data_IF_052915868717
#
_entry.id   IF_052915868717
#
_cell.length_a   1.000
_cell.length_b   1.000
_cell.length_c   1.000
_cell.angle_alpha   90.00
_cell.angle_beta   90.00
_cell.angle_gamma   90.00
#
_symmetry.space_group_name_H-M   'P 1'
#
loop_
_entity.id
_entity.type
_entity.pdbx_description
1 polymer ?
#
# COMPACT_ATOMS: atom_id res chain seq x y z
N UNK A 1 -18.23 1.25 -19.67
CA UNK A 1 -16.74 1.02 -19.63
C UNK A 1 -15.69 0.60 -20.19
N UNK A 2 -15.76 1.15 -21.90
CA UNK A 2 -14.65 0.88 -23.00
C UNK A 2 -13.94 2.33 -22.64
N UNK A 3 -14.88 3.78 -22.39
CA UNK A 3 -14.07 5.20 -22.60
C UNK A 3 -13.73 5.40 -21.25
N UNK A 4 -13.28 4.73 -20.28
CA UNK A 4 -13.02 5.27 -18.58
C UNK A 4 -11.35 5.50 -18.74
N UNK A 5 -11.19 6.73 -18.22
CA UNK A 5 -9.82 7.11 -18.12
C UNK A 5 -8.72 5.63 -17.15
N UNK A 6 -9.48 5.36 -16.02
CA UNK A 6 -8.66 4.66 -15.63
C UNK A 6 -8.44 3.57 -16.05
N UNK A 7 -9.55 2.64 -16.61
CA UNK A 7 -9.14 1.87 -18.02
C UNK A 7 -8.05 2.09 -18.72
N UNK A 8 -8.04 3.36 -19.76
CA UNK A 8 -7.57 3.91 -21.22
C UNK A 8 -5.93 4.16 -20.57
N UNK A 9 -5.85 4.74 -19.70
CA UNK A 9 -4.45 5.84 -18.96
C UNK A 9 -4.61 5.42 -17.69
N UNK A 10 -4.87 4.60 -17.19
CA UNK A 10 -4.60 4.60 -15.56
C UNK A 10 -4.98 5.78 -14.27
N UNK A 11 -5.93 6.81 -15.35
CA UNK A 11 -6.00 8.16 -14.22
C UNK A 11 -7.26 7.72 -13.94
N UNK A 12 -7.03 7.29 -12.89
CA UNK A 12 -7.94 6.92 -11.21
C UNK A 12 -6.82 6.47 -10.30
N UNK A 13 -7.99 6.68 -9.14
CA UNK A 13 -7.69 6.67 -8.03
C UNK A 13 -7.53 5.90 -7.06
N UNK A 14 -7.52 4.72 -6.12
CA UNK A 14 -8.32 4.03 -5.86
C UNK A 14 -7.98 4.02 -4.12
N UNK A 15 -8.91 3.26 -3.28
CA UNK A 15 -8.88 2.69 -1.96
C UNK A 15 -9.21 1.44 -1.89
N UNK A 16 -8.28 0.35 -0.69
CA UNK A 16 -8.20 -1.01 -0.69
C UNK A 16 -8.51 -1.19 0.89
N UNK A 17 -9.29 -1.47 1.15
CA UNK A 17 -10.14 -1.42 2.90
C UNK A 17 -10.30 -3.02 3.52
N UNK A 18 -10.11 -3.25 4.37
CA UNK A 18 -10.52 -4.85 5.21
C UNK A 18 -11.63 -4.31 5.85
N UNK A 19 -12.41 -4.40 5.60
CA UNK A 19 -14.04 -4.64 6.57
C UNK A 19 -13.55 -6.06 7.80
N UNK A 20 -13.93 -5.43 8.49
CA UNK A 20 -14.07 -6.77 9.63
C UNK A 20 -15.41 -6.64 10.32
N UNK A 21 -14.94 -5.87 11.73
CA UNK A 21 -16.21 -5.25 12.42
C UNK A 21 -16.61 -3.63 12.09
N UNK A 22 -15.59 -3.10 11.01
CA UNK A 22 -15.68 -1.86 10.82
C UNK A 22 -14.00 -1.43 10.02
N UNK A 23 -14.14 -0.75 9.42
CA UNK A 23 -13.09 -0.02 8.30
C UNK A 23 -12.09 0.34 9.68
N UNK A 24 -10.95 -0.08 9.66
CA UNK A 24 -9.51 0.55 10.70
C UNK A 24 -9.21 1.89 9.86
N UNK A 25 -8.90 3.00 10.85
CA UNK A 25 -8.54 4.06 10.33
C UNK A 25 -9.37 4.81 9.17
N UNK A 26 -10.52 4.36 9.05
CA UNK A 26 -11.46 4.65 8.33
C UNK A 26 -11.10 6.60 7.82
N UNK A 27 -11.01 7.53 8.58
CA UNK A 27 -11.58 8.19 7.99
C UNK A 27 -9.83 9.09 7.16
N UNK A 28 -8.72 8.05 7.82
CA UNK A 28 -7.49 8.54 7.41
C UNK A 28 -7.38 7.80 5.71
N UNK A 29 -8.16 6.71 5.09
CA UNK A 29 -8.72 6.33 4.11
C UNK A 29 -9.05 7.75 3.39
N UNK A 30 -10.06 8.17 3.63
CA UNK A 30 -11.36 9.09 3.08
C UNK A 30 -9.80 10.72 3.04
N UNK A 31 -9.75 10.67 3.78
CA UNK A 31 -8.59 12.20 3.79
C UNK A 31 -7.35 11.78 2.50
N UNK A 32 -6.95 10.83 2.61
CA UNK A 32 -5.79 10.60 1.91
C UNK A 32 -6.25 10.29 0.10
N UNK A 33 -7.44 9.42 0.11
CA UNK A 33 -8.29 9.76 -0.91
C UNK A 33 -8.86 10.82 -1.79
N UNK A 34 -9.60 12.04 -0.59
CA UNK A 34 -9.96 13.11 -0.74
C UNK A 34 -8.40 14.45 -1.08
N UNK A 35 -7.55 14.20 -0.39
CA UNK A 35 -6.18 14.56 -0.23
C UNK A 35 -5.59 14.79 -2.11
N UNK A 36 -5.61 13.52 -2.42
CA UNK A 36 -5.20 12.68 -3.90
C UNK A 36 -5.89 13.41 -4.93
N UNK A 37 -7.27 13.12 -4.96
CA UNK A 37 -8.68 13.71 -5.87
C UNK A 37 -8.03 15.39 -5.92
N UNK A 38 -7.93 16.19 -4.94
CA UNK A 38 -7.54 17.72 -5.19
C UNK A 38 -6.49 17.62 -5.66
N UNK A 39 -5.28 16.93 -5.00
CA UNK A 39 -3.71 17.46 -5.50
C UNK A 39 -3.65 16.97 -7.49
N UNK A 40 -4.89 16.22 -8.01
CA UNK A 40 -4.56 16.08 -9.34
C UNK A 40 -5.70 16.49 -9.94
N UNK A 41 -6.62 17.15 -9.76
CA UNK A 41 -7.37 18.00 -10.06
C UNK A 41 -8.95 17.02 -10.37
N UNK A 42 -8.82 16.19 -9.86
CA UNK A 42 -10.63 15.33 -9.65
C UNK A 42 -11.73 16.36 -9.06
N UNK A 43 -12.95 16.34 -10.50
CA UNK A 43 -13.69 17.03 -9.76
C UNK A 43 -14.65 16.73 -8.14
N UNK A 44 -14.86 17.75 -7.39
CA UNK A 44 -15.72 17.49 -6.70
C UNK A 44 -16.11 16.93 -6.57
N UNK A 45 -17.52 16.77 -7.27
CA UNK A 45 -18.66 15.77 -7.31
C UNK A 45 -18.19 13.95 -7.17
N UNK A 46 -16.95 13.65 -8.13
CA UNK A 46 -16.25 12.27 -7.69
C UNK A 46 -15.97 12.04 -6.95
N UNK A 47 -15.00 13.35 -6.07
CA UNK A 47 -14.39 12.91 -5.14
C UNK A 47 -15.44 12.69 -3.68
N UNK A 48 -16.24 13.32 -3.70
CA UNK A 48 -17.26 13.20 -2.34
C UNK A 48 -17.97 11.84 -3.05
N UNK A 49 -18.32 11.56 -4.37
CA UNK A 49 -18.74 9.93 -4.29
C UNK A 49 -18.16 8.99 -4.10
N UNK A 50 -17.04 9.06 -3.94
CA UNK A 50 -15.69 8.36 -3.86
C UNK A 50 -16.25 7.47 -2.35
N UNK A 51 -15.86 9.24 -1.66
CA UNK A 51 -15.74 8.96 0.12
C UNK A 51 -17.14 8.54 0.58
N UNK A 52 -18.17 9.16 0.15
CA UNK A 52 -19.80 8.41 0.84
C UNK A 52 -19.30 7.06 0.20
N UNK A 53 -18.49 6.31 -0.43
CA UNK A 53 -18.61 4.99 -1.02
C UNK A 53 -17.96 4.38 -0.12
N UNK A 54 -16.60 4.91 0.47
CA UNK A 54 -15.89 4.28 1.75
C UNK A 54 -16.19 4.24 2.66
N UNK A 55 -17.34 5.74 3.24
CA UNK A 55 -17.26 5.59 4.16
C UNK A 55 -18.82 4.79 4.62
N UNK A 56 -19.31 4.38 3.60
CA UNK A 56 -20.62 3.25 3.49
C UNK A 56 -19.78 1.80 4.22
N UNK A 57 -18.65 1.57 3.86
CA UNK A 57 -18.31 0.24 4.12
C UNK A 57 -17.72 0.16 5.39
N UNK A 58 -18.08 0.87 6.61
CA UNK A 58 -18.06 0.77 7.54
C UNK A 58 -18.66 -0.30 7.99
N UNK A 59 -20.31 -0.01 7.71
CA UNK A 59 -21.01 -1.30 7.31
C UNK A 59 -21.20 -2.29 6.54
N UNK A 60 -20.65 -2.57 5.58
CA UNK A 60 -20.77 -3.50 4.81
C UNK A 60 -19.99 -4.97 5.01
N UNK A 61 -20.26 -6.35 4.57
CA UNK A 61 -19.96 -7.11 5.07
C UNK A 61 -18.44 -6.80 5.15
N UNK A 62 -17.55 -8.33 5.73
CA UNK A 62 -16.54 -8.71 6.16
C UNK A 62 -15.91 -9.04 4.74
N UNK A 63 -14.75 -8.48 4.66
CA UNK A 63 -14.02 -8.50 3.40
C UNK A 63 -13.13 -7.39 2.80
N UNK A 64 -12.55 -7.61 1.31
CA UNK A 64 -11.61 -6.91 1.18
C UNK A 64 -12.23 -5.76 0.00
N UNK A 65 -12.51 -5.13 0.39
CA UNK A 65 -13.27 -3.57 -0.33
C UNK A 65 -12.21 -3.00 -0.95
N UNK A 66 -12.18 -2.85 -2.29
CA UNK A 66 -11.53 -1.71 -3.04
C UNK A 66 -12.87 -1.00 -3.61
N UNK A 67 -12.87 0.49 -3.06
CA UNK A 67 -13.47 1.93 -4.21
C UNK A 67 -12.09 2.60 -5.18
N UNK A 68 -12.80 2.71 -5.96
CA UNK A 68 -12.00 2.83 -7.45
C UNK A 68 -12.98 4.80 -7.89
N UNK A 69 -12.06 5.45 -8.15
CA UNK A 69 -12.81 6.70 -9.00
C UNK A 69 -11.94 6.76 -10.03
N UNK A 70 -12.50 7.20 -10.83
CA UNK A 70 -11.98 7.59 -12.59
C UNK A 70 -12.42 8.88 -12.77
N UNK A 71 -11.30 9.77 -13.51
CA UNK A 71 -11.98 11.07 -13.95
C UNK A 71 -12.83 10.66 -15.43
N UNK A 72 -13.82 11.66 -15.22
CA UNK A 72 -14.67 11.87 -16.68
C UNK A 72 -13.75 12.21 -17.64
N UNK A 73 -14.21 11.89 -18.53
CA UNK A 73 -13.55 12.47 -20.24
C UNK A 73 -13.22 10.98 -21.35
N UNK A 74 -13.24 11.42 -22.22
CA UNK A 74 -12.86 10.88 -23.56
C UNK A 74 -11.35 11.58 -24.26
N UNK A 75 -9.81 10.81 -24.45
CA UNK A 75 -8.89 11.32 -24.29
C UNK A 75 -7.91 11.86 -23.14
N UNK A 76 -7.35 12.72 -23.24
CA UNK A 76 -6.36 13.57 -22.89
C UNK A 76 -7.26 14.49 -22.26
N UNK A 77 -8.36 15.06 -22.84
CA UNK A 77 -8.73 16.85 -22.98
C UNK A 77 -9.81 16.40 -21.57
N UNK A 78 -10.51 17.90 -20.95
CA UNK A 78 -10.99 17.98 -19.89
C UNK A 78 -12.64 17.29 -20.28
N UNK A 79 -13.40 16.42 -19.82
CA UNK A 79 -14.95 16.16 -19.81
C UNK A 79 -15.07 14.88 -20.85
N UNK A 80 -16.51 14.37 -20.31
CA UNK A 80 -17.00 13.03 -20.67
C UNK A 80 -17.81 12.52 -19.37
N UNK A 81 -17.56 11.05 -19.35
CA UNK A 81 -18.17 10.29 -18.40
C UNK A 81 -16.82 9.49 -17.57
N UNK A 82 -16.88 9.51 -16.18
CA UNK A 82 -16.49 8.67 -15.48
C UNK A 82 -17.20 8.26 -14.11
N UNK A 83 -16.31 7.76 -12.90
CA UNK A 83 -17.05 7.00 -12.40
C UNK A 83 -16.51 6.80 -10.74
N UNK A 84 -17.49 5.79 -9.91
CA UNK A 84 -16.85 5.16 -8.77
C UNK A 84 -17.17 3.87 -8.86
N UNK A 85 -16.37 3.09 -8.50
CA UNK A 85 -16.43 1.60 -8.84
C UNK A 85 -16.01 1.03 -7.69
N UNK A 86 -17.01 -0.08 -6.46
CA UNK A 86 -16.70 -1.07 -5.65
C UNK A 86 -16.62 -2.14 -5.49
N UNK A 87 -15.64 -2.75 -5.66
CA UNK A 87 -15.51 -4.19 -5.61
C UNK A 87 -15.42 -5.07 -4.20
N UNK A 88 -16.10 -5.74 -3.94
CA UNK A 88 -15.07 -6.77 -2.86
C UNK A 88 -15.01 -8.18 -3.03
N UNK A 89 -14.29 -8.44 -2.59
CA UNK A 89 -13.44 -9.95 -2.31
C UNK A 89 -13.50 -11.00 -0.99
N UNK A 90 -13.20 -12.10 -0.73
CA UNK A 90 -13.64 -12.38 0.31
C UNK A 90 -12.06 -12.16 0.97
N UNK A 91 -11.81 -12.25 1.86
CA UNK A 91 -10.62 -12.02 2.94
C UNK A 91 -10.14 -13.29 2.68
N UNK A 92 -8.72 -13.69 2.52
CA UNK A 92 -8.10 -14.83 2.59
C UNK A 92 -6.74 -14.93 3.75
N UNK A 93 -6.32 -15.38 4.22
CA UNK A 93 -5.02 -15.20 4.75
C UNK A 93 -4.12 -15.51 4.34
N UNK A 94 -3.23 -14.81 3.59
CA UNK A 94 -1.90 -15.04 2.56
C UNK A 94 -0.78 -15.29 3.39
N UNK A 95 0.29 -16.42 3.11
CA UNK A 95 1.37 -16.97 3.80
C UNK A 95 2.56 -15.88 3.32
N UNK A 96 3.37 -16.06 4.45
CA UNK A 96 4.65 -15.26 4.46
C UNK A 96 5.08 -15.51 3.58
N UNK A 97 5.47 -14.04 2.16
CA UNK A 97 5.99 -14.43 1.19
C UNK A 97 7.57 -14.30 1.12
N UNK A 98 7.90 -14.82 -0.28
CA UNK A 98 9.17 -15.05 -0.10
C UNK A 98 9.33 -13.56 -1.06
N UNK A 99 10.28 -13.41 -0.80
CA UNK A 99 10.83 -11.48 -1.45
C UNK A 99 12.25 -11.80 -2.29
N UNK A 100 12.17 -11.21 -3.35
CA UNK A 100 12.70 -10.56 -4.63
C UNK A 100 13.36 -9.25 -4.37
N UNK A 101 14.48 -8.77 -5.11
CA UNK A 101 14.68 -7.70 -5.02
C UNK A 101 14.82 -6.77 -6.77
N UNK A 102 13.63 -5.99 -6.97
CA UNK A 102 13.96 -5.12 -8.19
C UNK A 102 14.25 -4.29 -8.30
N UNK A 103 14.98 -4.16 -9.12
CA UNK A 103 16.25 -2.54 -9.26
C UNK A 103 15.20 -1.93 -10.23
N UNK A 104 15.27 -0.67 -10.23
CA UNK A 104 14.63 0.33 -11.18
C UNK A 104 13.30 0.35 -11.03
N UNK A 105 12.47 0.07 -10.15
CA UNK A 105 11.27 0.28 -10.10
C UNK A 105 10.84 0.97 -8.76
N UNK A 106 11.55 1.49 -8.33
CA UNK A 106 11.22 2.51 -7.18
C UNK A 106 11.78 4.00 -7.84
N UNK A 107 10.73 4.57 -7.91
CA UNK A 107 11.93 6.43 -8.23
C UNK A 107 11.02 7.03 -7.54
N UNK A 108 12.24 7.27 -6.04
CA UNK A 108 11.71 7.97 -5.32
C UNK A 108 11.65 9.61 -5.96
N UNK A 109 11.63 10.33 -6.65
CA UNK A 109 11.31 11.38 -7.26
C UNK A 109 10.01 11.86 -8.00
N UNK A 110 9.65 11.30 -8.21
CA UNK A 110 8.60 10.63 -8.77
C UNK A 110 6.91 10.63 -7.61
N UNK A 111 6.77 11.86 -7.91
CA UNK A 111 5.44 12.50 -6.79
C UNK A 111 3.87 11.94 -7.34
N UNK A 112 4.00 11.13 -8.67
CA UNK A 112 2.66 10.59 -8.92
C UNK A 112 2.47 9.12 -7.79
N UNK A 113 3.57 8.99 -7.41
CA UNK A 113 3.78 7.47 -6.72
C UNK A 113 3.16 7.70 -4.89
N UNK A 114 3.16 9.17 -4.61
CA UNK A 114 2.17 9.32 -3.52
C UNK A 114 0.91 9.27 -3.66
N UNK A 115 0.13 9.27 -4.68
CA UNK A 115 -1.32 9.01 -5.13
C UNK A 115 -0.98 7.27 -4.73
N UNK A 116 -2.28 6.74 -4.84
CA UNK A 116 -2.56 5.75 -4.63
C UNK A 116 -3.59 5.23 -5.83
N UNK A 117 -2.74 5.39 -7.40
CA UNK A 117 -3.56 5.96 -8.48
C UNK A 117 -3.53 4.66 -9.58
N UNK A 118 -4.40 4.10 -10.19
CA UNK A 118 -4.50 3.23 -10.81
C UNK A 118 -3.75 2.56 -11.92
N UNK A 119 -2.69 3.21 -12.08
CA UNK A 119 -1.29 3.07 -12.84
C UNK A 119 -0.21 2.15 -12.14
N UNK A 120 -0.88 1.25 -11.86
CA UNK A 120 -0.36 0.30 -11.10
C UNK A 120 0.78 -0.62 -11.93
N UNK A 121 1.20 -0.25 -13.28
CA UNK A 121 1.55 -1.62 -14.22
C UNK A 121 3.01 -1.87 -13.93
N UNK A 122 4.20 -0.84 -13.16
CA UNK A 122 5.36 -0.98 -12.46
C UNK A 122 5.39 -2.13 -11.59
N UNK A 123 4.21 -1.92 -10.98
CA UNK A 123 4.28 -3.00 -9.50
C UNK A 123 3.58 -4.13 -10.24
N UNK A 124 3.01 -4.36 -10.99
CA UNK A 124 2.43 -5.12 -11.79
C UNK A 124 3.79 -5.90 -12.34
N UNK A 125 4.35 -5.46 -12.89
CA UNK A 125 5.39 -5.87 -14.12
C UNK A 125 7.10 -6.49 -12.58
N UNK A 126 7.19 -5.69 -11.78
CA UNK A 126 8.02 -6.32 -10.48
C UNK A 126 7.71 -7.32 -9.75
N UNK A 127 6.07 -7.34 -9.77
CA UNK A 127 6.05 -8.85 -9.05
C UNK A 127 6.17 -9.79 -10.12
N UNK A 128 5.92 -10.02 -11.64
CA UNK A 128 5.42 -11.00 -12.59
C UNK A 128 7.21 -11.14 -12.27
N UNK A 129 8.44 -10.11 -12.53
CA UNK A 129 9.90 -10.59 -12.94
C UNK A 129 9.97 -11.65 -11.19
N UNK A 130 9.46 -10.71 -10.34
CA UNK A 130 9.82 -11.59 -8.87
C UNK A 130 9.46 -13.46 -8.84
N UNK A 131 8.27 -13.06 -9.63
CA UNK A 131 7.53 -14.33 -9.87
C UNK A 131 8.51 -15.43 -10.76
N UNK A 132 9.21 -14.98 -11.90
CA UNK A 132 9.79 -15.84 -13.16
C UNK A 132 11.10 -16.12 -11.91
N UNK A 133 11.84 -15.69 -11.04
CA UNK A 133 12.84 -15.86 -10.52
C UNK A 133 12.26 -16.63 -9.53
N UNK A 134 11.31 -16.73 -8.79
CA UNK A 134 10.75 -17.97 -7.90
C UNK A 134 10.18 -16.98 -6.61
N UNK A 135 9.91 -16.39 -6.32
CA UNK A 135 9.60 -15.26 -5.68
C UNK A 135 8.31 -14.77 -5.73
N UNK A 136 7.80 -14.76 -4.63
CA UNK A 136 6.04 -14.55 -4.28
C UNK A 136 5.70 -13.04 -4.96
N UNK A 137 6.94 -11.86 -4.33
CA UNK A 137 6.44 -10.57 -4.36
C UNK A 137 8.21 -10.10 -4.20
N UNK A 138 8.19 -8.83 -4.85
CA UNK A 138 9.14 -7.88 -4.61
C UNK A 138 9.31 -6.71 -3.36
N UNK A 139 10.78 -6.70 -3.12
CA UNK A 139 11.00 -5.37 -2.24
C UNK A 139 11.63 -4.22 -3.92
N UNK A 140 11.20 -3.02 -3.92
CA UNK A 140 11.23 -2.24 -5.32
C UNK A 140 12.50 -1.45 -4.79
N UNK A 141 13.04 -1.52 -5.56
CA UNK A 141 14.66 -0.45 -5.73
C UNK A 141 14.72 0.32 -6.48
N UNK A 142 15.63 1.23 -6.18
CA UNK A 142 16.14 2.45 -7.25
C UNK A 142 16.92 2.21 -7.47
N UNK A 143 17.81 2.80 -8.82
CA UNK A 143 18.44 2.61 -9.71
C UNK A 143 20.14 2.77 -8.76
N UNK A 144 19.67 3.30 -7.72
CA UNK A 144 20.78 3.55 -6.84
C UNK A 144 21.06 2.69 -5.78
N UNK A 145 20.15 1.87 -5.81
CA UNK A 145 19.81 0.67 -4.56
C UNK A 145 19.36 1.47 -3.56
N UNK A 146 18.40 2.39 -3.46
CA UNK A 146 17.70 3.02 -2.15
C UNK A 146 16.34 1.91 -2.38
N UNK A 147 16.11 1.45 -1.03
CA UNK A 147 14.79 1.01 -0.91
C UNK A 147 13.15 1.55 -0.95
N UNK A 148 12.42 1.13 -1.11
CA UNK A 148 11.33 1.59 -1.34
C UNK A 148 9.79 1.30 -0.72
N UNK A 149 9.29 0.39 -1.67
CA UNK A 149 8.04 -0.88 -0.59
C UNK A 149 8.10 -1.97 -1.59
N UNK A 150 7.06 -2.83 -1.28
CA UNK A 150 6.49 -4.20 -1.71
C UNK A 150 5.65 -3.44 -3.21
N UNK A 151 5.46 -4.85 -3.38
CA UNK A 151 4.78 -4.61 -4.72
C UNK A 151 3.21 -4.08 -4.29
N UNK A 152 2.58 -4.47 -2.99
CA UNK A 152 0.99 -4.23 -3.01
C UNK A 152 1.42 -3.44 -1.86
N UNK A 153 2.23 -3.63 -1.09
CA UNK A 153 2.09 -3.49 0.69
C UNK A 153 3.33 -1.89 0.55
N UNK A 154 3.58 -1.28 2.10
CA UNK A 154 4.80 -0.85 2.36
C UNK A 154 5.44 -1.84 3.22
N UNK A 155 6.31 -0.82 3.73
CA UNK A 155 7.83 -2.07 3.61
C UNK A 155 8.03 -1.66 5.81
N UNK A 156 7.99 -2.35 6.15
CA UNK A 156 9.50 -2.06 7.48
C UNK A 156 10.33 -3.26 7.86
N UNK A 157 11.40 -2.69 8.34
CA UNK A 157 12.73 -3.58 8.07
C UNK A 157 13.39 -3.35 9.60
N UNK A 158 14.07 -4.46 9.83
CA UNK A 158 14.21 -4.64 11.46
C UNK A 158 15.59 -4.79 11.18
N UNK A 159 16.29 -3.83 11.69
CA UNK A 159 17.44 -4.25 12.17
C UNK A 159 18.25 -4.01 13.34
N UNK A 160 18.72 -5.15 14.07
CA UNK A 160 19.05 -5.56 15.27
C UNK A 160 18.16 -5.64 16.11
N UNK A 161 17.28 -5.30 15.61
CA UNK A 161 15.95 -5.19 17.06
C UNK A 161 15.26 -3.96 16.10
N UNK A 162 16.08 -2.97 15.70
CA UNK A 162 14.96 -1.65 15.79
C UNK A 162 14.57 -1.40 14.16
N UNK A 163 13.41 -1.50 14.04
CA UNK A 163 12.40 -0.93 13.18
C UNK A 163 12.55 -0.05 12.43
N UNK A 164 12.55 0.20 11.09
CA UNK A 164 12.47 1.60 10.05
C UNK A 164 11.93 1.47 8.61
N UNK A 165 11.78 2.23 8.26
CA UNK A 165 10.37 2.21 7.14
C UNK A 165 11.38 3.81 6.27
N UNK A 166 10.75 3.19 4.84
CA UNK A 166 11.32 4.31 3.88
C UNK A 166 10.28 5.68 4.63
N UNK A 167 11.10 6.69 3.58
CA UNK A 167 9.82 7.71 4.36
C UNK A 167 8.93 8.00 3.22
N UNK A 168 7.90 8.73 3.40
CA UNK A 168 6.71 8.85 2.05
C UNK A 168 7.66 9.40 0.89
N UNK A 169 8.49 9.24 0.11
CA UNK A 169 9.33 9.76 -1.08
C UNK A 169 9.18 8.63 -2.43
N UNK A 170 8.44 8.86 -3.12
CA UNK A 170 8.17 7.63 -4.25
C UNK A 170 7.63 6.51 -4.21
N UNK A 171 6.44 7.00 -2.73
CA UNK A 171 5.97 5.39 -2.46
C UNK A 171 4.83 5.88 -2.43
N UNK A 172 3.57 4.89 -1.95
CA UNK A 172 2.33 5.37 -1.19
C UNK A 172 2.54 5.51 0.18
N UNK A 173 1.65 6.65 0.23
CA UNK A 173 1.56 7.32 1.89
C UNK A 173 0.51 6.29 2.16
N UNK A 174 0.97 5.37 2.84
CA UNK A 174 0.13 3.82 3.58
C UNK A 174 -0.57 4.29 4.99
N UNK A 175 -1.96 4.56 4.85
CA UNK A 175 -3.00 4.58 6.37
C UNK A 175 -2.27 3.19 7.12
N UNK A 176 -2.34 2.41 6.92
CA UNK A 176 -1.45 1.13 8.00
C UNK A 176 -0.41 1.46 8.30
N UNK A 177 0.54 1.76 7.61
CA UNK A 177 1.97 2.20 7.65
C UNK A 177 2.00 3.51 9.10
N UNK A 178 1.37 4.44 8.17
CA UNK A 178 0.83 5.45 9.68
C UNK A 178 0.67 5.60 10.98
N UNK A 179 -0.64 4.57 10.68
CA UNK A 179 -0.97 4.11 12.11
C UNK A 179 -0.11 3.28 12.74
N UNK A 180 0.80 2.35 12.52
CA UNK A 180 1.73 1.52 12.74
C UNK A 180 2.91 2.36 12.99
N UNK A 181 3.06 3.72 12.98
CA UNK A 181 4.39 4.26 13.52
C UNK A 181 4.14 4.71 14.75
N UNK A 182 2.73 5.29 14.86
CA UNK A 182 2.58 6.28 16.27
C UNK A 182 1.93 4.93 16.85
N UNK A 183 1.52 3.68 16.64
CA UNK A 183 1.08 2.89 17.38
C UNK A 183 2.57 1.55 18.05
N UNK A 184 3.53 1.90 17.27
CA UNK A 184 4.44 1.36 18.03
C UNK A 184 5.45 2.11 18.86
N UNK A 185 5.57 3.63 18.35
CA UNK A 185 5.83 5.00 19.75
C UNK A 185 4.76 4.39 21.03
N UNK A 186 3.27 3.87 20.92
CA UNK A 186 2.88 3.80 22.07
C UNK A 186 3.45 2.70 22.53
N UNK A 187 3.59 1.57 22.07
CA UNK A 187 4.83 0.25 22.54
C UNK A 187 6.11 0.32 23.05
N UNK A 188 6.65 1.93 23.06
CA UNK A 188 7.96 1.93 22.93
C UNK A 188 8.71 0.99 22.17
N UNK A 189 8.74 0.81 20.92
CA UNK A 189 8.98 0.43 19.75
C UNK A 189 9.04 1.12 18.39
N UNK A 190 9.43 2.59 18.74
CA UNK A 190 9.54 3.38 17.39
C UNK A 190 10.20 2.93 16.43
N UNK A 191 9.64 3.27 14.93
CA UNK A 191 9.52 2.84 13.58
C UNK A 191 10.20 4.35 13.76
N UNK A 192 11.93 4.27 12.68
CA UNK A 192 12.61 5.21 12.61
C UNK A 192 12.16 5.33 10.81
N UNK A 193 11.89 6.78 10.48
CA UNK A 193 11.68 6.88 9.08
C UNK A 193 12.96 7.21 8.48
N UNK A 194 13.21 6.90 7.74
CA UNK A 194 14.64 7.04 6.90
C UNK A 194 15.28 6.42 6.03
N UNK A 195 16.26 6.88 5.03
CA UNK A 195 16.56 5.89 3.50
C UNK A 195 17.05 4.77 4.24
N UNK A 196 16.52 4.03 3.58
CA UNK A 196 17.48 2.36 3.88
C UNK A 196 17.96 1.94 2.62
N UNK A 197 19.29 1.63 2.05
CA UNK A 197 20.35 0.99 1.47
C UNK A 197 20.14 -0.49 1.21
N UNK A 198 20.23 -0.81 -0.30
CA UNK A 198 20.20 -2.29 -0.27
C UNK A 198 21.20 -3.14 0.71
N UNK A 199 22.36 -2.48 0.65
CA UNK A 199 23.19 -3.41 1.65
C UNK A 199 22.85 -3.08 3.00
N UNK A 200 21.86 -2.77 3.36
CA UNK A 200 21.21 -2.99 4.70
C UNK A 200 20.47 -3.85 4.92
N UNK A 201 19.96 -4.61 3.96
CA UNK A 201 19.30 -6.20 3.56
C UNK A 201 19.79 -7.36 4.10
N UNK A 202 21.11 -7.26 3.77
CA UNK A 202 22.14 -8.18 3.40
C UNK A 202 21.91 -8.48 5.15
N UNK A 203 21.88 -7.87 6.68
CA UNK A 203 21.59 -7.92 7.59
C UNK A 203 20.28 -7.62 8.43
N UNK A 204 18.98 -7.75 7.37
CA UNK A 204 17.77 -7.51 8.18
C UNK A 204 17.58 -8.92 8.73
N UNK A 205 16.94 -8.43 9.81
CA UNK A 205 16.73 -9.90 10.87
C UNK A 205 15.22 -10.08 10.32
N UNK A 206 14.14 -8.80 9.89
CA UNK A 206 13.04 -9.67 9.49
C UNK A 206 12.72 -7.96 8.77
N UNK A 207 11.46 -8.49 8.02
CA UNK A 207 11.09 -7.61 6.59
C UNK A 207 9.48 -7.88 6.64
N UNK A 208 9.00 -6.83 7.41
CA UNK A 208 7.33 -6.62 7.29
C UNK A 208 6.77 -5.73 5.86
N UNK A 209 5.74 -6.83 5.40
CA UNK A 209 4.76 -5.97 4.65
C UNK A 209 3.73 -5.30 5.48
N UNK A 210 3.38 -4.33 5.16
CA UNK A 210 2.03 -3.02 5.92
C UNK A 210 1.15 -2.67 4.81
N UNK A 211 -0.16 -2.89 4.42
CA UNK A 211 -1.19 -2.81 4.06
C UNK A 211 -2.29 -3.33 4.91
N UNK A 212 -3.65 -2.06 4.62
CA UNK A 212 -5.16 -2.04 5.23
C UNK A 212 -5.16 -3.37 4.78
N UNK A 213 -4.96 -4.13 3.88
CA UNK A 213 -5.72 -5.43 3.33
C UNK A 213 -5.17 -6.53 4.29
N UNK A 214 -4.56 -6.25 4.75
CA UNK A 214 -3.58 -7.72 5.30
C UNK A 214 -3.29 -7.39 6.57
N UNK A 215 -2.73 -5.66 7.05
CA UNK A 215 -2.24 -5.70 8.12
C UNK A 215 -0.87 -5.86 8.24
N UNK A 216 -0.15 -6.43 9.44
CA UNK A 216 0.92 -6.38 9.23
C UNK A 216 1.18 -8.00 9.00
N UNK A 217 2.14 -8.04 7.93
CA UNK A 217 3.08 -9.60 7.94
C UNK A 217 4.54 -9.73 7.53
N UNK A 218 4.91 -10.23 8.45
CA UNK A 218 6.38 -10.39 8.00
C UNK A 218 6.52 -11.65 6.92
N UNK A 219 7.96 -11.07 5.84
CA UNK A 219 8.07 -12.28 5.00
C UNK A 219 9.30 -13.60 5.55
N UNK A 220 8.65 -14.22 4.63
CA UNK A 220 9.08 -15.43 4.71
C UNK A 220 10.62 -15.63 4.87
N UNK A 221 11.32 -15.04 3.52
CA UNK A 221 12.55 -14.81 3.21
C UNK A 221 13.26 -13.68 2.70
N UNK A 222 14.05 -13.10 2.14
CA UNK A 222 14.83 -12.20 1.58
C UNK A 222 15.88 -13.22 0.26
N UNK A 223 15.49 -13.08 -1.05
CA UNK A 223 16.88 -13.48 -2.55
C UNK A 223 17.00 -14.98 -1.15
N UNK A 224 15.80 -16.31 -1.11
CA UNK A 224 16.20 -17.51 -0.22
C UNK A 224 17.03 -17.21 1.13
N UNK A 225 17.27 -16.05 1.52
CA UNK A 225 17.87 -16.27 3.16
C UNK A 225 16.49 -16.27 4.10
N UNK A 226 16.19 -17.15 4.98
CA UNK A 226 14.91 -16.98 5.61
C UNK A 226 15.48 -15.55 6.50
N UNK A 227 14.00 -15.12 6.97
CA UNK A 227 13.70 -13.90 7.80
C UNK A 227 12.99 -14.30 9.35
N UNK A 228 12.94 -13.32 10.04
CA UNK A 228 12.50 -13.86 11.05
C UNK A 228 10.54 -13.36 11.17
N UNK A 229 10.08 -13.46 12.56
CA UNK A 229 8.44 -12.97 12.53
C UNK A 229 8.27 -12.04 13.56
N UNK A 230 9.04 -12.13 14.41
CA UNK A 230 8.80 -11.71 15.92
C UNK A 230 8.42 -10.28 15.89
N UNK A 231 8.79 -9.36 15.26
CA UNK A 231 8.61 -7.97 15.03
C UNK A 231 7.37 -7.76 14.49
N UNK A 232 6.86 -8.27 13.38
CA UNK A 232 5.62 -8.41 12.53
C UNK A 232 4.49 -9.03 12.88
N UNK A 233 4.56 -10.13 14.42
CA UNK A 233 3.57 -10.92 15.01
C UNK A 233 3.21 -10.01 15.74
N UNK A 234 4.11 -8.96 16.40
CA UNK A 234 3.38 -7.80 17.67
C UNK A 234 2.65 -7.30 16.76
N UNK A 235 3.73 -6.57 15.37
CA UNK A 235 2.73 -5.41 14.69
C UNK A 235 1.14 -6.09 14.36
N UNK A 236 0.96 -6.80 13.91
CA UNK A 236 0.03 -7.63 13.38
C UNK A 236 -1.06 -7.55 14.84
N UNK A 237 -0.59 -7.73 16.11
CA UNK A 237 -1.67 -8.43 17.66
C UNK A 237 -2.02 -6.57 17.47
N UNK A 238 -0.78 -5.59 17.58
CA UNK A 238 -1.13 -4.44 17.79
C UNK A 238 -2.30 -3.77 17.02
N UNK A 239 -2.12 -4.48 16.08
CA UNK A 239 -3.42 -4.10 14.38
C UNK A 239 -4.86 -4.79 14.98
N UNK A 240 -5.13 -5.96 15.37
CA UNK A 240 -5.64 -6.57 15.70
C UNK A 240 -6.77 -5.49 17.08
N UNK A 241 -5.82 -5.26 18.17
CA UNK A 241 -6.26 -4.48 19.30
C UNK A 241 -6.99 -3.71 18.95
N UNK A 242 -6.34 -2.59 18.21
CA UNK A 242 -6.91 -1.20 17.40
C UNK A 242 -8.63 -1.74 17.24
N UNK A 243 -8.33 -2.58 16.29
CA UNK A 243 -9.95 -3.55 15.24
C UNK A 243 -10.95 -3.77 16.16
N UNK A 244 -10.73 -3.89 17.74
CA UNK A 244 -11.62 -4.05 18.38
C UNK A 244 -12.03 -3.46 19.67
N UNK A 245 -12.02 -2.02 19.01
CA UNK A 245 -12.30 -0.61 19.81
C UNK A 245 -13.20 0.30 19.10
#
# INVERSE_FOLDING_TARGET
>A
MSEDRSYLYGDGLFETVRVDAGVRWLSRHVGRLTASGQALGFPTSVIDQACAALEALESATPGIWRVTMSRPGEGMDWGGQGGVSVRCRLFSPALPPKLGLMAGFYLPDDMLRHHKSTSYLGYVEARRRARLEGFDDALLLSAGGLVGEATAANVIVVLSGRAVTPPVRGIVAGVTRAGLIELAATHGEAIEERAILRAELEHADEIVLVSAGVGAMSAASLCGRALGSVWGERAANWLAEVARR
#
